data_IF_890110998397
#
_entry.id   IF_890110998397
#
_cell.length_a   1.000
_cell.length_b   1.000
_cell.length_c   1.000
_cell.angle_alpha   90.00
_cell.angle_beta   90.00
_cell.angle_gamma   90.00
#
_symmetry.space_group_name_H-M   'P 1'
#
loop_
_entity.id
_entity.type
_entity.pdbx_description
1 polymer ?
#
# COMPACT_ATOMS: atom_id res chain seq x y z
N UNK A 1 -24.61 -14.81 18.10
CA UNK A 1 -24.51 -13.28 17.01
C UNK A 1 -23.60 -12.47 17.45
N UNK A 2 -21.97 -12.56 16.94
CA UNK A 2 -21.08 -11.78 18.00
C UNK A 2 -20.25 -11.33 17.09
N UNK A 3 -19.81 -11.89 15.97
CA UNK A 3 -18.40 -11.46 15.43
C UNK A 3 -18.47 -10.35 13.98
N UNK A 4 -19.80 -9.98 13.99
CA UNK A 4 -19.51 -9.12 12.84
C UNK A 4 -19.52 -7.64 13.10
N UNK A 5 -19.33 -7.38 14.33
CA UNK A 5 -19.46 -5.90 14.73
C UNK A 5 -17.92 -5.31 15.26
N UNK A 6 -17.22 -6.60 15.56
CA UNK A 6 -15.35 -6.11 15.99
C UNK A 6 -14.80 -5.92 14.31
N UNK A 7 -15.22 -6.29 13.40
CA UNK A 7 -14.60 -6.68 12.14
C UNK A 7 -15.71 -4.97 11.42
N UNK A 8 -16.65 -5.12 11.85
CA UNK A 8 -16.93 -3.57 11.01
C UNK A 8 -16.92 -2.27 11.81
N UNK A 9 -16.56 -2.72 13.09
CA UNK A 9 -15.61 -1.27 13.96
C UNK A 9 -14.53 -0.99 13.23
N UNK A 10 -13.62 -1.99 13.25
CA UNK A 10 -12.15 -2.06 12.51
C UNK A 10 -12.07 -1.33 10.76
N UNK A 11 -12.68 -1.91 10.15
CA UNK A 11 -13.25 -1.29 8.57
C UNK A 11 -13.57 0.00 8.54
N UNK A 12 -14.59 0.18 9.96
CA UNK A 12 -15.08 1.82 9.57
C UNK A 12 -13.76 2.81 10.18
N UNK A 13 -13.02 2.19 11.13
CA UNK A 13 -11.71 2.80 11.47
C UNK A 13 -10.51 2.82 10.38
N UNK A 14 -10.37 1.97 9.87
CA UNK A 14 -9.16 2.71 8.28
C UNK A 14 -10.23 3.21 7.43
N UNK A 15 -11.39 3.54 7.31
CA UNK A 15 -12.09 3.87 6.36
C UNK A 15 -11.99 5.82 6.70
N UNK A 16 -12.66 5.54 8.08
CA UNK A 16 -12.24 7.13 8.53
C UNK A 16 -11.27 7.41 8.67
N UNK A 17 -10.26 6.72 9.26
CA UNK A 17 -8.69 7.50 9.03
C UNK A 17 -8.16 7.89 7.83
N UNK A 18 -8.65 7.49 6.95
CA UNK A 18 -8.19 7.27 5.08
C UNK A 18 -9.30 8.61 4.29
N UNK A 19 -10.42 8.72 5.04
CA UNK A 19 -11.55 10.07 4.85
C UNK A 19 -10.50 11.30 5.48
N UNK A 20 -10.17 11.19 7.09
CA UNK A 20 -9.39 12.33 7.38
C UNK A 20 -8.34 12.81 6.67
N UNK A 21 -7.61 12.11 6.17
CA UNK A 21 -6.17 12.13 5.22
C UNK A 21 -6.49 13.01 4.34
N UNK A 22 -7.99 12.52 3.77
CA UNK A 22 -8.03 13.00 2.46
C UNK A 22 -8.64 14.67 2.94
N UNK A 23 -9.12 14.53 3.67
CA UNK A 23 -10.06 15.90 4.42
C UNK A 23 -8.47 17.01 5.35
N UNK A 24 -7.74 16.25 5.53
CA UNK A 24 -6.75 17.65 6.39
C UNK A 24 -5.73 17.71 5.02
N UNK A 25 -6.04 17.52 3.83
CA UNK A 25 -4.70 17.92 2.78
C UNK A 25 -5.61 19.11 2.03
N UNK A 26 -6.56 19.75 2.51
CA UNK A 26 -7.51 20.79 2.36
C UNK A 26 -7.24 22.03 2.89
N UNK A 27 -7.11 22.46 3.66
CA UNK A 27 -6.52 23.45 4.23
C UNK A 27 -5.68 23.79 4.82
N UNK A 28 -4.29 24.50 4.28
CA UNK A 28 -3.34 24.91 5.19
C UNK A 28 -3.96 26.23 6.39
N UNK A 29 -3.21 25.73 7.56
CA UNK A 29 -3.40 27.07 8.66
C UNK A 29 -3.24 28.39 7.94
N UNK A 30 -4.40 29.42 8.20
CA UNK A 30 -3.67 30.79 7.75
C UNK A 30 -3.22 30.95 8.93
N UNK A 31 -1.58 30.91 8.81
CA UNK A 31 -0.84 31.33 9.73
C UNK A 31 -0.69 33.40 8.81
N UNK A 32 -1.15 34.34 10.37
CA UNK A 32 -0.83 35.68 9.81
C UNK A 32 0.47 36.08 9.21
N UNK A 33 0.67 37.20 8.83
CA UNK A 33 1.86 37.61 8.04
C UNK A 33 2.72 38.02 9.23
N UNK A 34 3.99 37.42 9.15
CA UNK A 34 5.08 38.24 9.74
C UNK A 34 6.42 38.21 8.71
N UNK A 35 6.69 39.32 8.02
CA UNK A 35 8.06 39.11 6.51
C UNK A 35 9.62 39.14 7.18
N UNK A 36 9.40 37.65 7.80
CA UNK A 36 10.99 37.35 7.42
C UNK A 36 11.79 36.40 7.02
N UNK A 37 11.99 36.81 5.39
CA UNK A 37 13.29 36.41 4.61
C UNK A 37 13.66 35.38 4.70
N UNK A 38 13.85 33.74 4.60
CA UNK A 38 14.94 32.65 4.55
C UNK A 38 14.69 32.36 2.82
N UNK A 39 16.14 32.86 2.32
CA UNK A 39 16.62 32.26 1.09
C UNK A 39 16.98 31.06 1.22
N UNK A 40 16.44 30.62 0.18
CA UNK A 40 16.73 29.37 -0.86
C UNK A 40 16.95 28.28 0.03
N UNK A 41 15.68 26.73 -0.05
CA UNK A 41 16.30 25.47 -0.79
C UNK A 41 14.95 25.37 -0.54
N UNK A 42 14.13 24.92 -1.82
CA UNK A 42 13.24 23.66 -2.10
C UNK A 42 13.96 22.47 -1.69
N UNK A 43 13.60 22.13 -0.16
CA UNK A 43 13.58 21.31 0.28
C UNK A 43 12.47 20.20 -0.45
N UNK A 44 12.82 19.46 -1.49
CA UNK A 44 12.03 18.45 -1.92
C UNK A 44 11.51 17.61 -0.97
N UNK A 45 10.80 17.61 -0.17
CA UNK A 45 10.06 16.56 0.93
C UNK A 45 9.35 15.88 -0.44
N UNK A 46 10.15 14.78 -0.98
CA UNK A 46 9.47 13.76 -1.89
C UNK A 46 8.40 13.39 -1.09
N UNK A 47 7.01 14.27 -1.34
CA UNK A 47 6.17 13.85 -0.52
C UNK A 47 5.61 12.34 -1.30
N UNK A 48 5.95 11.17 -0.93
CA UNK A 48 6.51 9.69 -1.25
C UNK A 48 4.71 9.05 -1.58
N UNK A 49 4.75 9.50 -2.54
CA UNK A 49 2.94 9.34 -3.06
C UNK A 49 2.45 7.53 -2.53
N UNK A 50 2.11 7.46 -1.63
CA UNK A 50 1.56 6.06 -0.79
C UNK A 50 0.95 5.53 -1.94
N UNK A 51 -0.07 6.82 -2.33
CA UNK A 51 -1.21 5.85 -3.27
C UNK A 51 -0.41 5.79 -4.62
N UNK A 52 0.15 6.07 -5.14
CA UNK A 52 0.70 5.77 -6.66
C UNK A 52 1.33 4.45 -6.22
N UNK A 53 1.92 3.83 -5.32
CA UNK A 53 2.41 2.78 -4.70
C UNK A 53 1.76 2.12 -5.17
N UNK A 54 0.77 2.01 -4.54
CA UNK A 54 -0.16 1.36 -4.22
C UNK A 54 -1.24 0.78 -5.75
N UNK A 55 -1.22 2.06 -6.06
CA UNK A 55 -1.97 1.86 -7.39
C UNK A 55 -1.09 1.23 -8.64
N UNK A 56 0.49 1.12 -8.61
CA UNK A 56 1.35 0.33 -9.59
C UNK A 56 1.28 -1.50 -8.77
N UNK A 57 0.98 -1.59 -7.83
CA UNK A 57 0.34 -2.77 -6.96
C UNK A 57 -0.33 -3.60 -7.72
N UNK A 58 -1.98 -2.75 -7.68
CA UNK A 58 -3.05 -3.07 -7.84
C UNK A 58 -2.62 -3.23 -9.57
N UNK A 59 -2.07 -2.88 -10.31
CA UNK A 59 -2.40 -2.73 -11.58
C UNK A 59 -0.92 -3.82 -12.24
N UNK A 60 -0.35 -4.20 -11.18
CA UNK A 60 0.80 -5.36 -11.14
C UNK A 60 0.22 -6.99 -10.72
N UNK A 61 -0.89 -7.01 -10.24
CA UNK A 61 -1.83 -7.83 -9.71
C UNK A 61 -2.73 -8.31 -10.88
N UNK A 62 -3.44 -7.00 -11.30
CA UNK A 62 -4.03 -7.42 -12.74
C UNK A 62 -3.37 -8.00 -13.87
N UNK A 63 -2.55 -7.72 -14.04
CA UNK A 63 -1.61 -8.28 -14.86
C UNK A 63 -0.78 -9.84 -14.54
N UNK A 64 -0.75 -9.80 -13.77
CA UNK A 64 -0.22 -11.37 -13.24
C UNK A 64 -2.05 -12.20 -13.05
N UNK A 65 -2.92 -11.48 -13.43
CA UNK A 65 -4.66 -12.27 -13.39
C UNK A 65 -4.78 -12.61 -11.47
N UNK A 66 -3.60 -11.93 -10.86
CA UNK A 66 -4.17 -11.72 -9.35
C UNK A 66 -4.79 -11.07 -8.49
N UNK A 67 -5.46 -10.18 -9.64
CA UNK A 67 -5.91 -9.03 -9.33
C UNK A 67 -7.38 -9.23 -8.04
N UNK A 68 -8.65 -10.47 -8.04
CA UNK A 68 -8.76 -11.21 -6.73
C UNK A 68 -8.00 -10.84 -5.68
N UNK A 69 -6.78 -11.08 -6.02
CA UNK A 69 -6.15 -10.80 -4.19
C UNK A 69 -5.70 -9.41 -4.00
N UNK A 70 -6.27 -8.46 -4.58
CA UNK A 70 -5.96 -7.16 -4.26
C UNK A 70 -6.54 -6.58 -3.22
N UNK A 71 -7.07 -7.22 -2.62
CA UNK A 71 -7.83 -6.36 -1.42
C UNK A 71 -7.12 -7.04 0.40
N UNK A 72 -6.50 -8.40 0.05
CA UNK A 72 -5.72 -8.64 0.88
C UNK A 72 -4.06 -7.81 1.02
N UNK A 73 -3.61 -7.73 0.07
CA UNK A 73 -2.28 -7.41 -0.46
C UNK A 73 -2.40 -5.84 0.39
N UNK A 74 -3.93 -5.04 0.27
CA UNK A 74 -4.28 -3.85 0.08
C UNK A 74 -3.94 -4.01 1.82
N UNK A 75 -4.71 -4.84 2.34
CA UNK A 75 -5.27 -4.59 3.86
C UNK A 75 -4.00 -5.32 4.65
N UNK A 76 -3.17 -5.56 4.52
CA UNK A 76 -1.94 -6.01 4.92
C UNK A 76 -0.70 -4.52 4.47
N UNK A 77 -1.24 -4.04 3.91
CA UNK A 77 -0.38 -2.86 3.37
C UNK A 77 1.09 -2.81 3.20
N UNK A 78 1.50 -4.26 2.02
CA UNK A 78 2.09 -5.25 1.26
C UNK A 78 2.17 -3.84 0.25
N UNK A 79 3.44 -3.13 0.06
CA UNK A 79 3.85 -1.96 -1.10
C UNK A 79 4.97 -3.16 -1.84
N UNK A 80 4.87 -2.40 -3.05
CA UNK A 80 6.31 -3.05 -4.21
C UNK A 80 7.51 -2.79 -3.55
N UNK A 81 8.19 -3.12 -2.28
CA UNK A 81 9.18 -2.46 -1.40
C UNK A 81 8.81 -3.87 -0.80
N UNK A 82 8.07 -4.34 -0.33
CA UNK A 82 7.65 -5.44 0.74
C UNK A 82 7.38 -6.44 -0.21
N UNK A 83 6.64 -6.62 -1.24
CA UNK A 83 5.91 -7.87 -2.31
C UNK A 83 7.45 -8.45 -2.31
N UNK A 84 8.42 -8.57 -2.53
CA UNK A 84 9.98 -9.19 -2.88
C UNK A 84 10.27 -10.11 -1.72
N UNK A 85 9.70 -9.95 -0.63
CA UNK A 85 10.17 -10.46 0.87
C UNK A 85 9.15 -11.22 1.36
N UNK A 86 7.87 -11.21 1.02
CA UNK A 86 6.73 -12.09 1.06
C UNK A 86 7.21 -13.54 1.02
N UNK A 87 6.77 -14.52 1.94
CA UNK A 87 7.25 -16.05 1.80
C UNK A 87 5.94 -16.27 2.07
N UNK A 88 5.89 -17.78 1.54
CA UNK A 88 4.77 -18.54 1.48
C UNK A 88 4.25 -18.78 2.87
N UNK A 89 5.18 -18.67 3.61
CA UNK A 89 3.83 -18.44 4.97
C UNK A 89 3.26 -17.19 5.46
N UNK A 90 3.79 -16.42 4.95
CA UNK A 90 3.49 -14.84 5.08
C UNK A 90 1.70 -14.83 4.15
N UNK A 91 2.19 -15.52 2.85
CA UNK A 91 0.66 -15.63 2.17
C UNK A 91 -0.51 -16.41 2.64
N UNK A 92 0.19 -17.08 3.98
CA UNK A 92 -0.75 -17.68 4.59
C UNK A 92 -1.65 -17.24 5.94
N UNK A 93 -0.89 -16.55 6.56
CA UNK A 93 -1.20 -15.30 7.24
C UNK A 93 -2.03 -14.28 6.64
N UNK A 94 -2.06 -14.08 5.31
CA UNK A 94 -2.55 -12.60 4.67
C UNK A 94 -3.80 -13.61 4.25
N UNK A 95 -4.09 -14.73 4.37
CA UNK A 95 -5.49 -15.40 4.21
C UNK A 95 -5.57 -16.28 2.50
N UNK A 96 -4.32 -16.48 2.05
CA UNK A 96 -4.38 -17.22 1.10
C UNK A 96 -4.48 -18.36 1.57
N UNK A 97 -5.42 -19.37 1.88
CA UNK A 97 -5.76 -20.99 2.01
C UNK A 97 -5.13 -21.62 1.51
N UNK A 98 -5.72 -21.92 -0.18
CA UNK A 98 -5.49 -22.82 -0.71
C UNK A 98 -3.91 -22.91 -1.15
N UNK A 99 -2.74 -24.05 -1.17
CA UNK A 99 -1.77 -24.27 -1.32
C UNK A 99 -1.28 -24.12 -2.70
N UNK A 100 -2.07 -24.03 -3.49
CA UNK A 100 -2.09 -23.72 -5.34
C UNK A 100 -2.03 -22.53 -4.90
N UNK A 101 -2.61 -21.48 -5.08
CA UNK A 101 -2.58 -20.23 -4.91
C UNK A 101 -1.75 -19.96 -4.65
N UNK A 102 -1.63 -20.18 -3.47
CA UNK A 102 0.14 -19.82 -2.45
C UNK A 102 1.40 -20.10 -3.27
N UNK A 103 0.94 -20.94 -3.93
CA UNK A 103 2.75 -21.55 -5.03
C UNK A 103 2.64 -20.67 -5.79
N UNK A 104 1.20 -20.68 -6.51
CA UNK A 104 1.48 -19.57 -7.63
C UNK A 104 1.93 -18.06 -7.43
N UNK A 105 1.35 -17.51 -6.70
CA UNK A 105 1.73 -16.47 -6.21
C UNK A 105 2.91 -16.36 -5.85
N UNK A 106 3.51 -16.65 -4.72
CA UNK A 106 5.16 -16.84 -4.65
C UNK A 106 6.00 -17.02 -5.80
N UNK A 107 5.47 -17.91 -6.84
CA UNK A 107 6.34 -17.79 -8.15
C UNK A 107 6.75 -16.59 -9.00
N UNK A 108 4.96 -15.83 -8.80
CA UNK A 108 5.30 -14.04 -9.74
C UNK A 108 5.73 -13.36 -9.01
N UNK A 109 5.53 -13.53 -7.55
CA UNK A 109 6.98 -12.52 -6.58
C UNK A 109 7.96 -13.02 -6.59
N UNK A 110 8.65 -14.17 -7.21
CA UNK A 110 9.71 -14.77 -7.23
C UNK A 110 10.66 -13.91 -8.69
N UNK A 111 9.20 -13.94 -9.77
CA UNK A 111 9.63 -13.54 -10.70
C UNK A 111 9.35 -12.06 -11.16
N UNK A 112 8.61 -11.23 -10.15
CA UNK A 112 9.24 -10.00 -10.05
C UNK A 112 9.92 -9.31 -9.43
N UNK A 113 10.87 -10.00 -8.42
CA UNK A 113 12.08 -10.42 -7.88
C UNK A 113 13.42 -10.25 -8.95
N UNK A 114 13.12 -11.04 -9.80
CA UNK A 114 14.29 -11.78 -10.86
C UNK A 114 14.25 -10.10 -12.00
N UNK A 115 13.12 -9.85 -12.23
CA UNK A 115 12.83 -8.86 -13.00
C UNK A 115 13.39 -7.03 -12.50
N UNK A 116 12.88 -7.39 -11.31
CA UNK A 116 13.51 -6.02 -10.53
C UNK A 116 14.99 -6.27 -9.93
N UNK A 117 16.03 -7.19 -10.29
CA UNK A 117 17.26 -6.89 -10.07
C UNK A 117 17.58 -6.98 -11.52
N UNK A 118 17.22 -6.77 -13.00
CA UNK A 118 17.53 -6.77 -13.79
C UNK A 118 17.15 -5.30 -14.56
N UNK A 119 16.32 -4.64 -13.38
CA UNK A 119 16.02 -3.36 -13.65
C UNK A 119 16.73 -2.47 -12.91
N UNK A 120 18.16 -2.56 -12.39
CA UNK A 120 19.31 -1.74 -12.07
C UNK A 120 19.05 -0.39 -12.76
N UNK A 121 18.63 0.80 -12.02
CA UNK A 121 18.55 2.44 -12.22
C UNK A 121 19.38 3.00 -13.85
#
# INVERSE_FOLDING_TARGET
MGITHVVKRRTIYCYIEKLRRISESKNPPLEDIDEKKHQSRPEIYEEKNENASMDHMKAWLDVQGLGKYWFLFNFHSVNHKILPYLSKRDLKEMGVADRGSRRMIHRYIRNFRTKSSFAGY
#
